data_IF_147711318384
#
_entry.id   IF_147711318384
#
_cell.length_a   1.000
_cell.length_b   1.000
_cell.length_c   1.000
_cell.angle_alpha   90.00
_cell.angle_beta   90.00
_cell.angle_gamma   90.00
#
_symmetry.space_group_name_H-M   'P 1'
#
loop_
_entity.id
_entity.type
_entity.pdbx_description
1 polymer ?
#
# COMPACT_ATOMS: atom_id res chain seq x y z
N UNK A 1 11.67 -15.58 11.75
CA UNK A 1 10.58 -14.95 12.62
C UNK A 1 9.56 -15.51 11.77
N UNK A 2 8.02 -15.07 12.91
CA UNK A 2 6.93 -15.50 11.39
C UNK A 2 6.25 -14.02 11.85
N UNK A 3 5.12 -14.25 10.72
CA UNK A 3 4.24 -13.12 9.96
C UNK A 3 4.39 -11.88 10.71
N UNK A 4 3.84 -12.42 11.69
CA UNK A 4 3.67 -10.67 12.73
C UNK A 4 5.05 -10.26 13.35
N UNK A 5 6.21 -10.71 13.29
CA UNK A 5 6.93 -10.47 14.03
C UNK A 5 8.07 -9.30 12.97
N UNK A 6 7.55 -9.86 11.92
CA UNK A 6 8.11 -8.71 10.55
C UNK A 6 7.62 -7.03 10.34
N UNK A 7 6.20 -7.30 10.43
CA UNK A 7 5.83 -6.18 10.61
C UNK A 7 5.53 -5.69 11.85
N UNK A 8 5.40 -6.22 13.66
CA UNK A 8 6.48 -5.07 14.81
C UNK A 8 7.81 -4.69 14.19
N UNK A 9 8.78 -5.22 13.78
CA UNK A 9 9.98 -4.95 13.89
C UNK A 9 9.99 -3.73 12.46
N UNK A 10 9.27 -3.79 11.56
CA UNK A 10 9.02 -2.76 10.43
C UNK A 10 8.31 -1.76 10.86
N UNK A 11 7.28 -1.65 11.87
CA UNK A 11 6.44 -0.65 12.26
C UNK A 11 7.78 0.16 13.95
N UNK A 12 8.56 -0.43 14.06
CA UNK A 12 9.04 -0.09 15.30
C UNK A 12 9.39 1.47 15.46
N UNK A 13 9.77 2.31 14.54
CA UNK A 13 10.44 3.56 14.44
C UNK A 13 8.74 4.51 14.44
N UNK A 14 7.63 4.16 13.85
CA UNK A 14 6.08 4.70 13.81
C UNK A 14 5.49 4.38 14.98
N UNK A 15 6.31 3.05 15.44
CA UNK A 15 5.53 2.84 17.21
C UNK A 15 6.11 3.93 18.23
N UNK A 16 7.82 4.05 18.03
CA UNK A 16 8.22 4.68 18.89
C UNK A 16 7.93 6.03 19.30
N UNK A 17 7.08 6.76 17.58
CA UNK A 17 6.93 8.07 17.41
C UNK A 17 5.28 8.35 18.04
N UNK A 18 4.21 7.62 17.14
CA UNK A 18 3.02 7.48 17.85
C UNK A 18 2.57 7.17 19.61
N UNK A 19 3.50 5.85 19.95
CA UNK A 19 3.01 5.31 21.27
C UNK A 19 3.58 5.85 22.28
N UNK A 20 5.07 6.41 22.65
CA UNK A 20 5.86 7.31 22.75
C UNK A 20 4.93 8.65 23.35
N UNK A 21 4.71 9.20 21.93
CA UNK A 21 3.79 10.71 22.33
C UNK A 21 2.53 10.73 23.25
N UNK A 22 2.18 9.67 22.52
CA UNK A 22 0.57 9.35 23.37
C UNK A 22 0.71 8.82 24.86
N UNK A 23 1.56 8.06 24.97
CA UNK A 23 1.67 7.57 26.08
C UNK A 23 2.07 8.89 27.35
N UNK A 24 3.29 9.77 26.71
CA UNK A 24 3.82 11.10 27.01
C UNK A 24 2.59 11.89 27.94
N UNK A 25 1.34 12.38 26.72
CA UNK A 25 0.36 12.77 26.84
C UNK A 25 -0.52 12.04 28.03
N UNK A 26 -0.88 11.21 27.84
CA UNK A 26 -1.85 10.23 28.76
C UNK A 26 -1.46 9.94 30.38
N UNK A 27 0.20 9.97 30.43
CA UNK A 27 1.03 10.14 31.77
C UNK A 27 0.80 11.51 32.84
N UNK A 28 0.25 12.60 31.70
CA UNK A 28 0.65 14.09 32.34
C UNK A 28 -0.91 14.24 32.72
N UNK A 29 -1.70 14.43 32.18
CA UNK A 29 -2.69 14.33 32.12
C UNK A 29 -3.74 13.68 33.67
N UNK A 30 -4.25 13.61 34.27
CA UNK A 30 -5.25 13.17 35.43
C UNK A 30 -6.65 13.27 35.48
N UNK A 31 -7.38 14.24 33.88
CA UNK A 31 -8.59 14.41 33.65
C UNK A 31 -8.39 14.21 32.26
N UNK A 32 -9.95 14.01 31.54
CA UNK A 32 -10.07 13.98 30.67
C UNK A 32 -10.72 15.08 29.68
N UNK A 33 -9.93 15.90 29.11
CA UNK A 33 -10.50 17.80 29.12
C UNK A 33 -9.84 17.61 27.68
N UNK A 34 -10.34 19.15 27.23
CA UNK A 34 -9.93 19.82 25.86
C UNK A 34 -8.48 19.78 25.81
N UNK A 35 -7.42 20.31 26.73
CA UNK A 35 -6.54 20.32 26.47
C UNK A 35 -5.36 18.87 25.87
N UNK A 36 -5.74 17.69 26.47
CA UNK A 36 -5.71 16.58 26.27
C UNK A 36 -5.87 15.90 24.93
N UNK A 37 -7.33 16.74 24.25
CA UNK A 37 -7.23 16.18 22.65
C UNK A 37 -6.43 17.39 21.71
N UNK A 38 -6.42 18.48 22.32
CA UNK A 38 -5.54 19.13 21.51
C UNK A 38 -4.24 18.59 21.41
N UNK A 39 -3.35 18.32 22.85
CA UNK A 39 -1.92 17.57 22.43
C UNK A 39 -2.21 15.83 21.52
N UNK A 40 -3.30 15.59 21.92
CA UNK A 40 -3.25 13.89 21.39
C UNK A 40 -3.56 14.43 19.50
N UNK A 41 -4.28 15.22 19.13
CA UNK A 41 -4.32 15.70 17.24
C UNK A 41 -2.61 16.26 17.28
N UNK A 42 -2.53 17.19 18.00
CA UNK A 42 -0.86 17.46 17.71
C UNK A 42 -0.04 16.00 17.55
N UNK A 43 -0.06 15.55 18.40
CA UNK A 43 1.27 14.57 18.55
C UNK A 43 0.62 13.31 17.03
N UNK A 44 -0.43 13.06 16.95
CA UNK A 44 -0.83 12.70 15.78
C UNK A 44 -0.34 13.20 14.20
N UNK A 45 -0.76 14.51 14.57
CA UNK A 45 -0.49 15.47 13.10
C UNK A 45 0.92 15.00 13.03
N UNK A 46 2.27 15.16 13.77
CA UNK A 46 3.56 15.20 13.91
C UNK A 46 4.35 14.09 13.64
N UNK A 47 2.89 12.81 13.75
CA UNK A 47 3.49 11.35 13.50
C UNK A 47 3.47 10.98 11.58
N UNK A 48 2.95 12.34 11.27
CA UNK A 48 2.57 12.11 9.69
C UNK A 48 0.98 11.62 9.49
N UNK A 49 -0.17 10.93 10.52
CA UNK A 49 -1.35 10.95 10.67
C UNK A 49 -2.07 11.80 9.75
N UNK A 50 -1.86 13.26 9.82
CA UNK A 50 -2.45 14.31 8.88
C UNK A 50 -3.71 14.64 9.56
N UNK A 51 -3.69 16.30 9.24
CA UNK A 51 -4.62 17.28 9.97
C UNK A 51 -5.97 16.40 10.12
N UNK A 52 -6.61 16.37 9.24
CA UNK A 52 -7.83 16.14 8.88
C UNK A 52 -7.75 14.34 9.21
N UNK A 53 -7.31 13.34 9.49
CA UNK A 53 -7.59 11.94 10.25
C UNK A 53 -6.98 12.06 11.77
N UNK A 54 -6.50 13.00 12.08
CA UNK A 54 -6.41 13.33 13.05
C UNK A 54 -7.22 14.15 14.19
N UNK A 55 -8.17 15.05 13.53
CA UNK A 55 -9.14 15.68 13.95
C UNK A 55 -10.54 14.48 14.27
N UNK A 56 -10.78 13.71 12.88
CA UNK A 56 -11.80 12.59 12.54
C UNK A 56 -11.35 11.85 14.25
N UNK A 57 -9.75 10.91 13.97
CA UNK A 57 -9.62 10.12 15.51
C UNK A 57 -10.03 10.71 16.73
N UNK A 58 -9.85 12.01 17.27
CA UNK A 58 -9.98 12.76 18.46
C UNK A 58 -11.61 12.69 18.26
N UNK A 59 -12.55 13.12 17.39
CA UNK A 59 -13.57 13.23 17.38
C UNK A 59 -14.70 11.88 17.80
N UNK A 60 -13.94 10.78 16.76
CA UNK A 60 -14.37 9.48 17.60
C UNK A 60 -14.33 9.23 18.79
N UNK A 61 -12.89 9.03 19.31
CA UNK A 61 -12.81 8.96 20.76
C UNK A 61 -13.29 9.79 21.97
N UNK A 62 -13.79 11.27 21.49
CA UNK A 62 -14.75 11.89 22.42
C UNK A 62 -15.90 11.53 22.77
N UNK A 63 -16.35 11.49 21.43
CA UNK A 63 -17.73 10.27 21.30
C UNK A 63 -17.86 8.81 22.27
N UNK A 64 -16.68 8.13 21.76
CA UNK A 64 -17.05 6.65 22.22
C UNK A 64 -16.69 7.01 24.05
N UNK A 65 -15.54 8.10 24.38
CA UNK A 65 -15.80 8.63 26.04
C UNK A 65 -16.97 8.80 26.27
N UNK A 66 -17.83 9.53 25.80
CA UNK A 66 -19.15 10.07 26.32
C UNK A 66 -20.18 8.62 26.60
N UNK A 67 -20.08 7.91 25.38
CA UNK A 67 -21.03 6.69 25.24
C UNK A 67 -20.64 5.80 26.30
N UNK A 68 -19.42 5.64 26.74
CA UNK A 68 -18.82 4.14 27.95
C UNK A 68 -18.23 5.02 29.33
N UNK A 69 -18.68 6.47 29.80
CA UNK A 69 -18.47 7.41 30.47
C UNK A 69 -17.08 7.03 31.52
N UNK A 70 -16.17 6.57 30.04
CA UNK A 70 -14.71 6.47 31.06
C UNK A 70 -14.32 7.81 31.43
N UNK A 71 -13.50 7.96 32.77
CA UNK A 71 -12.96 8.75 32.73
C UNK A 71 -11.59 9.07 33.31
N UNK A 72 -10.92 7.58 33.05
CA UNK A 72 -8.97 7.22 33.34
C UNK A 72 -8.15 7.67 32.12
N UNK A 73 -7.44 8.56 31.77
CA UNK A 73 -6.61 8.23 30.79
C UNK A 73 -5.91 7.62 30.42
N UNK A 74 -5.49 6.52 31.04
CA UNK A 74 -4.93 5.37 30.61
C UNK A 74 -5.95 4.59 29.41
N UNK A 75 -6.98 4.67 29.72
CA UNK A 75 -8.32 3.85 28.90
C UNK A 75 -8.05 4.18 27.66
N UNK A 76 -7.84 5.42 27.34
CA UNK A 76 -7.55 6.09 25.68
C UNK A 76 -6.92 5.70 24.95
N UNK A 77 -5.89 4.79 25.00
CA UNK A 77 -5.16 3.83 24.35
C UNK A 77 -5.55 2.71 23.55
N UNK A 78 -6.74 2.08 24.58
CA UNK A 78 -7.42 0.83 23.98
C UNK A 78 -7.99 1.28 22.98
N UNK A 79 -8.83 2.28 23.56
CA UNK A 79 -10.06 2.87 22.63
C UNK A 79 -9.54 3.52 21.47
N UNK A 80 -8.13 4.51 21.46
CA UNK A 80 -7.88 4.86 19.81
C UNK A 80 -6.94 4.11 18.95
N UNK A 81 -6.78 2.56 19.80
CA UNK A 81 -6.56 1.40 19.21
C UNK A 81 -7.54 0.59 18.05
N UNK A 82 -8.59 0.52 18.86
CA UNK A 82 -9.89 0.24 18.30
C UNK A 82 -10.79 0.68 17.53
N UNK A 83 -10.52 2.42 17.67
CA UNK A 83 -11.16 3.78 16.25
C UNK A 83 -10.22 3.25 14.96
N UNK A 84 -8.37 3.22 15.34
CA UNK A 84 -7.73 2.95 14.44
C UNK A 84 -7.88 1.76 13.76
N UNK A 85 -8.19 0.77 13.99
CA UNK A 85 -8.70 -0.38 13.40
C UNK A 85 -9.74 -0.62 12.46
N UNK A 86 -10.54 -0.11 13.25
CA UNK A 86 -12.10 0.28 12.62
C UNK A 86 -11.45 1.47 11.48
N UNK A 87 -10.80 1.73 11.09
CA UNK A 87 -11.18 3.05 9.89
C UNK A 87 -9.97 2.72 8.88
N UNK A 88 -9.00 1.78 9.41
CA UNK A 88 -8.40 1.13 8.69
C UNK A 88 -8.98 0.07 7.70
N UNK A 89 -10.21 -0.56 8.22
CA UNK A 89 -10.79 -1.38 7.60
C UNK A 89 -10.31 -2.80 7.91
N UNK A 90 -11.57 -3.62 6.55
CA UNK A 90 -10.86 -5.17 6.85
C UNK A 90 -9.50 -5.15 5.70
N UNK A 91 -9.16 -6.33 5.71
CA UNK A 91 -7.84 -6.76 5.04
C UNK A 91 -9.07 -7.41 3.58
N UNK A 92 -8.68 -6.65 2.53
CA UNK A 92 -9.12 -6.96 1.40
C UNK A 92 -7.76 -7.28 0.46
N UNK A 93 -7.81 -8.59 0.47
CA UNK A 93 -6.58 -9.90 -0.20
C UNK A 93 -6.88 -9.50 -1.60
N UNK A 94 -5.85 -10.00 -2.66
CA UNK A 94 -5.91 -9.74 -4.03
C UNK A 94 -7.26 -10.84 -4.53
N UNK A 95 -8.01 -10.05 -5.87
CA UNK A 95 -9.19 -10.36 -6.09
C UNK A 95 -8.61 -11.05 -7.47
N UNK A 96 -8.33 -12.48 -7.47
CA UNK A 96 -7.71 -13.11 -8.31
C UNK A 96 -8.50 -14.15 -8.85
N UNK A 97 -10.09 -14.01 -9.40
CA UNK A 97 -10.66 -15.06 -8.95
C UNK A 97 -11.25 -15.51 -10.54
N UNK A 98 -10.46 -15.45 -11.25
CA UNK A 98 -10.22 -15.53 -12.88
C UNK A 98 -8.71 -16.04 -13.45
N UNK A 99 -8.95 -16.70 -14.59
CA UNK A 99 -7.62 -17.33 -15.17
C UNK A 99 -7.41 -16.74 -16.14
N UNK A 100 -6.55 -16.02 -16.62
CA UNK A 100 -5.48 -15.35 -16.30
C UNK A 100 -6.43 -14.32 -15.36
N UNK A 101 -6.16 -13.60 -13.71
CA UNK A 101 -6.34 -12.64 -13.33
C UNK A 101 -5.04 -11.58 -14.14
N UNK A 102 -5.78 -10.60 -13.60
CA UNK A 102 -4.54 -9.24 -14.07
C UNK A 102 -3.82 -8.07 -12.79
N UNK A 103 -3.09 -8.25 -12.75
CA UNK A 103 -2.54 -7.24 -11.40
C UNK A 103 -1.77 -6.07 -12.36
N UNK A 104 -2.06 -4.89 -12.46
CA UNK A 104 -1.30 -3.60 -13.15
C UNK A 104 -0.37 -3.11 -11.55
N UNK A 105 0.72 -2.45 -11.52
CA UNK A 105 1.06 -1.82 -10.42
C UNK A 105 1.25 -0.97 -11.28
N UNK A 106 1.35 0.26 -10.32
CA UNK A 106 1.22 2.48 -10.84
C UNK A 106 2.08 2.52 -9.62
N UNK A 107 2.37 3.87 -10.05
CA UNK A 107 3.01 4.93 -8.77
C UNK A 107 4.17 5.50 -9.61
N UNK A 108 4.77 6.23 -9.40
CA UNK A 108 5.91 7.56 -9.22
C UNK A 108 7.09 6.61 -9.36
N UNK A 109 8.41 6.98 -9.77
CA UNK A 109 9.32 6.47 -10.00
C UNK A 109 9.98 6.26 -8.38
N UNK A 110 11.01 5.53 -8.38
CA UNK A 110 11.72 5.46 -6.78
C UNK A 110 10.56 4.71 -5.85
N UNK A 111 9.27 4.33 -5.81
CA UNK A 111 8.63 4.12 -4.84
C UNK A 111 8.85 2.74 -4.36
N UNK A 112 9.37 2.31 -5.16
CA UNK A 112 9.82 0.41 -5.04
C UNK A 112 8.61 -0.57 -6.36
N UNK A 113 7.90 0.21 -7.20
CA UNK A 113 7.23 -0.63 -7.90
C UNK A 113 7.72 -1.34 -8.24
N UNK A 114 8.50 -2.19 -8.50
CA UNK A 114 9.33 -3.14 -9.12
C UNK A 114 10.01 -4.14 -8.72
N UNK A 115 10.86 -3.73 -7.33
CA UNK A 115 10.63 -4.43 -6.33
C UNK A 115 9.25 -5.23 -5.80
N UNK A 116 8.33 -4.38 -5.53
CA UNK A 116 6.85 -5.04 -4.88
C UNK A 116 6.53 -6.03 -6.05
N UNK A 117 6.63 -5.74 -7.48
CA UNK A 117 6.41 -6.86 -8.37
C UNK A 117 6.58 -8.08 -8.28
N UNK A 118 8.36 -7.90 -8.16
CA UNK A 118 9.46 -9.57 -7.67
C UNK A 118 8.79 -9.75 -6.70
N UNK A 119 8.72 -8.83 -5.32
CA UNK A 119 7.82 -9.72 -4.00
C UNK A 119 6.52 -10.35 -4.72
N UNK A 120 5.60 -9.97 -4.80
CA UNK A 120 4.00 -10.33 -5.13
C UNK A 120 4.50 -11.50 -6.01
N UNK A 121 5.03 -11.37 -7.13
CA UNK A 121 5.12 -12.80 -8.08
C UNK A 121 5.78 -13.73 -7.35
N UNK A 122 6.77 -13.67 -6.34
CA UNK A 122 7.43 -14.86 -5.45
C UNK A 122 6.39 -15.47 -4.64
N UNK A 123 5.98 -14.60 -3.92
CA UNK A 123 4.73 -14.87 -2.73
C UNK A 123 3.66 -15.38 -3.95
N UNK A 124 3.06 -15.41 -4.99
CA UNK A 124 2.06 -16.32 -5.75
C UNK A 124 2.43 -17.75 -6.16
N UNK A 125 3.41 -17.47 -6.36
CA UNK A 125 4.42 -18.56 -6.96
C UNK A 125 4.42 -19.49 -5.96
N UNK A 126 5.40 -18.57 -4.63
CA UNK A 126 5.32 -19.94 -3.25
C UNK A 126 3.66 -20.60 -3.22
N UNK A 127 2.51 -19.95 -3.52
CA UNK A 127 1.08 -20.43 -2.91
C UNK A 127 0.82 -21.34 -4.36
N UNK A 128 1.58 -21.67 -5.26
CA UNK A 128 1.16 -22.51 -6.72
C UNK A 128 0.83 -22.00 -7.76
N UNK A 129 0.62 -20.53 -7.74
CA UNK A 129 0.44 -19.96 -8.55
C UNK A 129 1.57 -19.59 -9.96
N UNK A 130 0.95 -19.85 -11.33
CA UNK A 130 1.43 -19.65 -12.04
C UNK A 130 1.70 -18.23 -12.68
N UNK A 131 3.02 -17.74 -12.59
CA UNK A 131 3.04 -15.95 -12.71
C UNK A 131 3.39 -15.65 -14.15
N UNK A 132 3.46 -14.83 -14.68
CA UNK A 132 3.80 -14.26 -15.87
C UNK A 132 3.99 -12.54 -15.79
N UNK A 133 5.16 -11.72 -15.74
CA UNK A 133 5.69 -10.47 -15.64
C UNK A 133 5.34 -9.95 -17.02
N UNK A 134 5.13 -8.79 -17.45
CA UNK A 134 4.89 -7.80 -18.47
C UNK A 134 5.56 -6.34 -18.13
N UNK A 135 7.12 -6.39 -18.79
CA UNK A 135 8.20 -5.21 -18.02
C UNK A 135 7.09 -3.62 -19.05
N UNK A 136 6.26 -3.29 -18.88
CA UNK A 136 5.45 -2.59 -19.44
C UNK A 136 6.06 -0.65 -19.37
N UNK A 137 7.01 -0.55 -18.22
CA UNK A 137 7.69 0.43 -18.23
C UNK A 137 8.97 0.54 -19.19
N UNK A 138 8.43 0.76 -20.68
CA UNK A 138 9.60 0.35 -21.63
C UNK A 138 10.15 1.62 -21.78
N UNK A 139 10.40 3.16 -21.13
CA UNK A 139 11.03 4.15 -21.36
C UNK A 139 12.29 3.98 -20.65
N UNK A 140 12.61 3.13 -19.78
CA UNK A 140 13.91 2.87 -18.37
C UNK A 140 14.14 1.80 -19.13
N UNK A 141 15.07 1.65 -19.55
CA UNK A 141 16.08 -0.17 -19.94
C UNK A 141 16.49 -0.63 -18.21
N UNK A 142 16.87 0.52 -17.79
CA UNK A 142 17.32 -0.05 -16.84
C UNK A 142 15.83 -0.59 -15.41
N UNK A 143 14.88 -0.11 -15.81
CA UNK A 143 13.84 -1.00 -15.31
C UNK A 143 13.36 -2.07 -15.99
N UNK A 144 13.42 -2.10 -16.63
CA UNK A 144 13.43 -3.88 -17.49
C UNK A 144 14.34 -5.17 -17.11
N UNK A 145 15.61 -4.32 -17.24
CA UNK A 145 16.67 -5.26 -16.62
C UNK A 145 16.50 -5.61 -14.71
N UNK A 146 15.98 -4.65 -13.75
CA UNK A 146 15.64 -4.67 -12.65
C UNK A 146 14.79 -5.46 -12.81
N UNK A 147 14.00 -5.65 -13.73
CA UNK A 147 12.25 -6.50 -13.43
C UNK A 147 12.76 -8.12 -13.96
N UNK A 148 13.89 -8.23 -14.73
CA UNK A 148 14.24 -9.56 -15.21
C UNK A 148 14.85 -10.09 -14.20
N UNK A 149 15.62 -9.56 -13.22
CA UNK A 149 15.74 -9.50 -12.07
C UNK A 149 15.13 -10.39 -11.01
N UNK A 150 14.32 -9.51 -10.61
CA UNK A 150 13.19 -9.70 -9.97
C UNK A 150 12.54 -11.40 -10.31
N UNK A 151 12.32 -11.48 -11.91
CA UNK A 151 11.82 -12.46 -12.56
C UNK A 151 12.35 -13.91 -12.42
N UNK A 152 13.45 -13.76 -12.37
CA UNK A 152 14.53 -14.88 -11.93
C UNK A 152 14.80 -15.44 -11.10
N UNK A 153 14.69 -14.22 -9.55
CA UNK A 153 14.68 -14.70 -8.32
C UNK A 153 13.01 -15.28 -7.92
N UNK A 154 12.17 -14.97 -8.86
CA UNK A 154 11.00 -15.67 -7.95
C UNK A 154 10.74 -16.31 -8.63
N UNK A 155 11.45 -17.29 -9.92
CA UNK A 155 11.41 -18.51 -10.47
C UNK A 155 10.08 -18.23 -11.55
N UNK A 156 9.64 -16.63 -12.41
CA UNK A 156 8.79 -16.26 -12.70
C UNK A 156 9.03 -15.99 -14.00
N UNK A 157 8.12 -16.18 -15.68
CA UNK A 157 8.40 -15.62 -16.62
C UNK A 157 8.27 -14.63 -16.85
N UNK A 158 8.91 -13.73 -17.85
CA UNK A 158 8.57 -12.39 -18.31
C UNK A 158 8.46 -12.08 -19.36
N UNK A 159 7.72 -11.03 -20.30
CA UNK A 159 7.77 -10.30 -21.40
C UNK A 159 8.25 -9.36 -21.32
N UNK A 160 9.44 -8.92 -22.20
CA UNK A 160 9.51 -7.50 -22.41
C UNK A 160 9.93 -7.50 -23.52
N UNK A 161 9.93 -6.02 -24.31
CA UNK A 161 10.18 -5.82 -25.74
C UNK A 161 11.54 -4.81 -25.32
N UNK A 162 11.79 -4.42 -26.76
CA UNK A 162 13.10 -2.99 -26.61
C UNK A 162 12.68 -1.75 -26.08
N UNK A 163 13.68 -0.80 -25.54
CA UNK A 163 13.19 0.74 -25.07
C UNK A 163 12.40 1.30 -26.00
N UNK A 164 11.35 1.80 -25.91
CA UNK A 164 10.24 2.89 -26.80
C UNK A 164 9.41 1.91 -27.10
N UNK A 165 9.27 0.58 -27.00
CA UNK A 165 7.73 -0.04 -27.35
C UNK A 165 6.99 0.87 -26.79
N UNK A 166 5.97 0.88 -27.28
CA UNK A 166 4.16 0.79 -26.92
C UNK A 166 4.04 0.14 -25.67
N UNK A 167 3.90 0.62 -24.76
CA UNK A 167 3.22 0.19 -23.34
C UNK A 167 2.29 -0.95 -23.36
N UNK A 168 1.68 -0.73 -24.16
CA UNK A 168 0.64 -1.27 -24.19
C UNK A 168 0.55 -2.69 -25.60
N UNK A 169 1.56 -2.31 -26.30
CA UNK A 169 1.82 -3.69 -27.03
C UNK A 169 2.83 -4.80 -26.15
N UNK A 170 3.89 -4.22 -25.14
CA UNK A 170 3.87 -4.95 -24.11
C UNK A 170 3.08 -6.23 -23.59
N UNK A 171 2.09 -5.07 -22.61
CA UNK A 171 1.09 -5.71 -22.08
C UNK A 171 0.28 -7.05 -22.97
N UNK A 172 -0.22 -6.73 -24.12
CA UNK A 172 -0.71 -7.59 -25.12
C UNK A 172 -0.20 -8.97 -25.44
N UNK A 173 1.55 -8.62 -25.45
CA UNK A 173 2.38 -9.90 -25.61
C UNK A 173 2.48 -10.82 -24.49
N UNK A 174 1.77 -10.04 -23.29
CA UNK A 174 2.17 -10.61 -21.94
C UNK A 174 0.63 -11.38 -21.79
N UNK A 175 -0.11 -10.50 -22.11
CA UNK A 175 -1.62 -11.56 -22.51
C UNK A 175 -1.84 -12.94 -23.32
N UNK A 176 -0.83 -12.78 -24.56
CA UNK A 176 -0.89 -13.44 -25.30
C UNK A 176 -0.02 -14.96 -24.89
N UNK A 177 1.43 -14.42 -24.37
CA UNK A 177 2.47 -15.35 -23.76
C UNK A 177 1.64 -16.34 -22.48
N UNK A 178 0.77 -15.48 -21.42
CA UNK A 178 0.07 -16.08 -20.40
C UNK A 178 -1.16 -17.00 -20.90
N UNK A 179 -1.93 -16.50 -21.60
CA UNK A 179 -2.49 -17.62 -21.89
C UNK A 179 -2.01 -18.58 -22.22
N UNK A 180 -1.09 -18.61 -23.91
CA UNK A 180 -0.47 -20.24 -24.40
C UNK A 180 0.41 -20.69 -23.37
N UNK A 181 0.59 -20.14 -22.02
CA UNK A 181 1.52 -20.77 -20.94
C UNK A 181 0.36 -21.39 -19.76
N UNK A 182 -0.80 -21.27 -20.13
CA UNK A 182 -2.13 -21.27 -18.50
C UNK A 182 -1.44 -20.98 -17.99
N UNK A 183 -1.17 -19.42 -17.88
CA UNK A 183 -0.70 -18.74 -16.31
C UNK A 183 -2.01 -18.71 -15.80
N UNK A 184 -1.83 -18.73 -14.18
CA UNK A 184 -3.02 -18.14 -13.51
C UNK A 184 -3.12 -16.28 -13.42
N UNK A 185 -1.78 -15.43 -13.28
CA UNK A 185 -1.69 -14.73 -13.25
C UNK A 185 -1.02 -13.64 -13.94
N UNK A 186 -1.15 -12.76 -14.71
CA UNK A 186 -0.14 -11.34 -15.09
C UNK A 186 -0.02 -10.44 -14.38
N UNK A 187 1.43 -10.10 -14.09
CA UNK A 187 1.62 -8.95 -13.34
C UNK A 187 2.27 -7.60 -14.07
N UNK A 188 1.83 -6.55 -14.31
CA UNK A 188 2.49 -5.60 -15.11
C UNK A 188 3.22 -4.67 -14.52
N UNK A 189 4.44 -4.37 -15.48
CA UNK A 189 4.66 -2.90 -14.54
C UNK A 189 4.73 -1.90 -15.47
N UNK A 190 4.91 -0.67 -14.99
CA UNK A 190 4.35 0.85 -15.34
C UNK A 190 5.15 1.45 -15.40
N UNK A 191 5.05 3.01 -16.35
CA UNK A 191 5.88 3.84 -16.22
C UNK A 191 5.19 4.84 -15.15
N UNK A 192 6.17 5.58 -14.36
CA UNK A 192 6.13 6.60 -13.11
C UNK A 192 5.96 7.81 -13.52
N UNK A 193 5.68 8.62 -14.23
CA UNK A 193 5.90 10.10 -14.70
C UNK A 193 4.82 10.65 -14.62
N UNK A 194 4.52 10.99 -13.26
CA UNK A 194 2.87 11.84 -12.40
C UNK A 194 3.41 13.20 -13.13
N UNK A 195 4.79 13.40 -13.33
CA UNK A 195 4.76 14.69 -13.74
C UNK A 195 3.91 15.26 -15.11
N UNK A 196 3.93 14.25 -16.11
CA UNK A 196 3.46 14.70 -17.53
C UNK A 196 2.09 13.48 -17.31
N UNK A 197 1.18 14.05 -16.15
CA UNK A 197 -0.14 13.20 -15.88
C UNK A 197 -1.25 13.15 -16.92
N UNK A 198 -1.25 14.02 -18.28
CA UNK A 198 -2.01 13.22 -19.30
C UNK A 198 -1.54 12.66 -19.93
N UNK A 199 0.40 12.07 -20.18
CA UNK A 199 0.60 11.19 -21.29
C UNK A 199 0.57 10.26 -20.52
N UNK A 200 0.62 9.83 -19.12
CA UNK A 200 0.15 8.69 -18.15
C UNK A 200 -1.16 8.57 -18.62
N UNK A 201 -2.25 8.96 -18.48
CA UNK A 201 -3.56 8.65 -17.98
C UNK A 201 -3.94 8.16 -19.38
N UNK A 202 -3.29 8.84 -20.86
CA UNK A 202 -3.60 7.93 -22.09
C UNK A 202 -3.22 6.44 -22.52
N UNK A 203 -1.84 6.57 -21.29
CA UNK A 203 -1.31 4.87 -21.54
C UNK A 203 -1.82 3.80 -20.83
N UNK A 204 -2.35 4.10 -19.26
CA UNK A 204 -3.06 3.87 -18.69
C UNK A 204 -4.41 3.31 -18.98
N UNK A 205 -4.71 4.12 -19.65
CA UNK A 205 -6.47 3.99 -20.44
C UNK A 205 -6.15 3.42 -21.70
N UNK A 206 -5.08 3.58 -22.32
CA UNK A 206 -4.77 2.55 -23.84
C UNK A 206 -4.20 1.00 -23.48
N UNK A 207 -3.75 0.79 -22.00
CA UNK A 207 -3.32 -0.67 -21.49
C UNK A 207 -4.85 -1.02 -21.11
N UNK A 208 -5.90 -0.34 -20.05
CA UNK A 208 -7.07 -0.70 -19.62
C UNK A 208 -7.53 -1.18 -21.16
N UNK A 209 -7.51 -0.35 -22.22
CA UNK A 209 -8.81 -1.09 -23.44
C UNK A 209 -7.78 -2.37 -23.71
N UNK A 210 -6.46 -2.64 -23.63
CA UNK A 210 -6.03 -3.72 -24.43
C UNK A 210 -6.55 -4.87 -23.26
N UNK A 211 -6.62 -4.66 -22.02
CA UNK A 211 -6.67 -5.86 -21.10
C UNK A 211 -8.33 -5.99 -21.39
N UNK A 212 -9.79 -4.95 -21.18
CA UNK A 212 -10.41 -5.53 -21.71
C UNK A 212 -10.97 -6.24 -22.87
N UNK A 213 -10.01 -5.76 -24.17
CA UNK A 213 -10.22 -6.20 -25.23
C UNK A 213 -10.03 -8.26 -25.31
N UNK A 214 -8.87 -7.97 -24.65
CA UNK A 214 -8.47 -9.51 -24.56
C UNK A 214 -8.67 -10.40 -23.34
N UNK A 215 -9.01 -10.11 -22.47
CA UNK A 215 -9.87 -10.73 -21.23
C UNK A 215 -10.70 -9.64 -21.00
N UNK A 216 -11.75 -10.02 -21.32
CA UNK A 216 -13.44 -9.20 -21.31
C UNK A 216 -14.11 -9.21 -19.44
N UNK A 217 -13.14 -10.72 -19.08
CA UNK A 217 -13.99 -11.10 -17.99
C UNK A 217 -12.54 -11.66 -16.56
N UNK A 218 -11.99 -11.15 -16.92
CA UNK A 218 -10.67 -11.04 -15.81
C UNK A 218 -11.01 -10.04 -14.68
N UNK A 219 -10.45 -10.80 -13.52
CA UNK A 219 -10.45 -10.17 -12.30
C UNK A 219 -9.09 -8.89 -12.40
N UNK A 220 -9.45 -7.59 -12.65
CA UNK A 220 -8.34 -6.51 -13.16
C UNK A 220 -7.67 -6.13 -11.33
N UNK A 221 -6.63 -6.27 -11.06
CA UNK A 221 -6.37 -5.42 -9.59
C UNK A 221 -4.84 -3.88 -10.25
N UNK A 222 -5.36 -3.12 -10.12
CA UNK A 222 -4.74 -2.05 -10.13
C UNK A 222 -3.94 -1.24 -8.91
N UNK A 223 -2.88 -1.57 -8.49
CA UNK A 223 -1.99 -1.68 -7.46
C UNK A 223 -1.20 -0.34 -7.38
N UNK A 224 -1.90 0.65 -6.77
CA UNK A 224 -0.76 2.12 -6.12
C UNK A 224 0.46 1.43 -5.31
N UNK A 225 1.56 1.90 -5.48
CA UNK A 225 2.87 1.99 -4.78
C UNK A 225 3.28 2.58 -4.13
N UNK A 226 3.02 3.38 -2.63
CA UNK A 226 3.66 4.39 -2.44
C UNK A 226 4.84 4.24 -1.81
N UNK A 227 5.26 5.33 -1.21
CA UNK A 227 6.82 5.07 -0.28
C UNK A 227 6.12 6.31 1.33
N UNK A 228 6.06 5.37 2.34
CA UNK A 228 5.49 5.66 3.56
C UNK A 228 6.77 6.73 3.96
N UNK A 229 8.48 7.07 3.60
CA UNK A 229 9.07 7.86 3.94
C UNK A 229 8.68 9.09 3.54
N UNK A 230 8.05 9.21 2.36
CA UNK A 230 7.44 10.47 2.12
C UNK A 230 6.30 11.45 2.45
N UNK A 231 5.76 10.42 3.92
CA UNK A 231 4.92 11.33 4.26
C UNK A 231 3.64 11.94 3.81
N UNK A 232 2.68 12.94 4.22
CA UNK A 232 1.96 13.62 3.38
C UNK A 232 1.79 13.75 2.03
N UNK A 233 3.22 13.93 1.29
CA UNK A 233 3.22 13.53 -0.49
C UNK A 233 2.75 12.29 -0.40
N UNK A 234 2.56 11.53 -0.03
CA UNK A 234 1.81 9.54 -0.67
C UNK A 234 0.47 10.19 -0.45
N UNK A 235 -0.30 10.80 0.44
CA UNK A 235 -1.52 11.12 0.16
C UNK A 235 -1.68 11.76 -1.37
N UNK A 236 -1.13 12.74 -1.06
CA UNK A 236 -1.48 13.39 -2.72
C UNK A 236 -1.07 12.59 -3.51
N UNK A 237 0.07 12.11 -3.91
CA UNK A 237 0.34 11.24 -5.18
C UNK A 237 -0.79 10.23 -4.78
N UNK A 238 -1.41 9.74 -3.94
CA UNK A 238 -2.71 9.16 -3.99
C UNK A 238 -4.10 9.41 -4.77
N UNK A 239 -4.12 10.50 -4.33
CA UNK A 239 -5.53 11.57 -5.01
C UNK A 239 -4.82 11.92 -6.26
N UNK A 240 -3.94 12.06 -6.59
CA UNK A 240 -3.71 12.63 -8.37
C UNK A 240 -3.80 11.12 -9.17
N UNK A 241 -3.50 9.92 -8.12
CA UNK A 241 -4.03 8.41 -9.47
C UNK A 241 -5.21 8.30 -9.32
N UNK A 242 -5.91 8.70 -8.42
CA UNK A 242 -6.91 8.37 -7.64
C UNK A 242 -8.22 9.08 -8.82
N UNK A 243 -7.58 9.93 -9.10
CA UNK A 243 -8.23 10.97 -10.60
C UNK A 243 -8.28 10.24 -11.46
N UNK A 244 -7.57 9.23 -11.76
CA UNK A 244 -6.49 8.68 -12.90
C UNK A 244 -7.05 7.14 -13.47
N UNK A 245 -6.75 6.23 -12.95
CA UNK A 245 -7.29 4.95 -12.51
C UNK A 245 -7.94 5.16 -11.37
N UNK A 246 -8.76 3.40 -11.61
CA UNK A 246 -9.29 2.79 -11.13
C UNK A 246 -8.51 1.94 -9.94
N UNK A 247 -8.07 2.79 -8.76
CA UNK A 247 -7.24 2.00 -7.88
C UNK A 247 -7.98 0.72 -7.31
N UNK A 248 -7.40 -0.40 -7.24
CA UNK A 248 -8.09 -1.35 -6.11
C UNK A 248 -7.35 -1.52 -5.06
N UNK A 249 -6.40 -1.32 -4.85
CA UNK A 249 -5.52 -1.58 -3.72
C UNK A 249 -4.13 -0.69 -3.31
N UNK A 250 -4.02 -0.79 -2.36
CA UNK A 250 -2.23 0.13 -2.49
C UNK A 250 -0.95 -0.61 -1.62
N UNK A 251 -0.42 -0.32 -1.90
CA UNK A 251 1.34 -1.01 -1.83
C UNK A 251 2.22 -0.39 -1.12
N UNK A 252 2.17 0.04 0.17
CA UNK A 252 2.58 1.04 1.43
C UNK A 252 4.12 0.55 1.08
N UNK A 253 5.56 0.83 0.98
CA UNK A 253 6.73 0.36 1.30
C UNK A 253 7.42 1.19 2.22
N UNK A 254 9.14 0.85 2.35
CA UNK A 254 9.72 1.37 3.47
C UNK A 254 8.79 1.75 4.72
N UNK A 255 8.24 1.35 5.50
CA UNK A 255 7.62 1.32 6.40
C UNK A 255 8.50 0.69 7.66
N UNK A 256 9.59 0.58 7.67
CA UNK A 256 10.87 -0.17 8.18
C UNK A 256 12.23 1.21 8.27
N UNK A 257 11.60 1.97 7.17
CA UNK A 257 12.62 3.01 7.09
C UNK A 257 12.09 4.42 8.34
N UNK A 258 10.77 4.39 8.16
CA UNK A 258 10.39 5.50 8.66
C UNK A 258 9.43 5.57 9.98
N UNK A 259 9.77 6.79 10.35
CA UNK A 259 8.78 7.20 11.71
C UNK A 259 7.22 7.75 11.05
N UNK A 260 7.05 7.42 9.77
CA UNK A 260 6.46 8.63 9.47
C UNK A 260 5.10 7.42 8.84
N UNK A 261 4.80 5.79 9.49
CA UNK A 261 4.26 5.01 9.09
C UNK A 261 2.61 5.48 9.74
N UNK A 262 2.34 6.52 10.45
CA UNK A 262 0.89 6.88 10.03
C UNK A 262 0.24 7.08 9.12
N UNK A 263 0.81 7.87 7.82
CA UNK A 263 0.19 8.04 7.00
C UNK A 263 -0.17 6.72 6.31
N UNK A 264 -0.73 5.54 6.38
CA UNK A 264 -1.29 4.63 6.25
C UNK A 264 -3.11 4.79 6.63
N UNK A 265 -3.00 5.84 7.90
CA UNK A 265 -4.19 5.70 8.39
C UNK A 265 -4.62 6.68 7.60
N UNK A 266 -4.28 7.88 7.11
CA UNK A 266 -4.87 9.09 6.22
C UNK A 266 -5.26 8.61 4.65
N UNK A 267 -4.24 7.53 4.42
CA UNK A 267 -4.20 7.11 3.16
C UNK A 267 -5.55 6.25 3.20
N UNK A 268 -5.78 5.20 3.99
CA UNK A 268 -7.80 4.78 4.18
C UNK A 268 -7.86 5.42 4.75
N UNK A 269 -8.35 6.40 5.59
CA UNK A 269 -9.42 7.51 5.77
C UNK A 269 -9.98 8.20 4.32
N UNK A 270 -9.02 8.59 4.05
CA UNK A 270 -9.21 10.00 3.74
C UNK A 270 -9.75 9.79 1.74
N UNK A 271 -9.16 8.08 1.25
CA UNK A 271 -9.37 8.06 -0.16
C UNK A 271 -9.77 6.81 -0.12
N UNK A 272 -10.33 5.89 0.79
CA UNK A 272 -11.29 4.23 0.81
C UNK A 272 -10.75 3.41 -0.05
N UNK A 273 -9.44 3.89 -0.37
CA UNK A 273 -8.82 2.41 -0.61
C UNK A 273 -8.16 1.85 -0.02
N UNK A 274 -8.40 0.40 0.19
CA UNK A 274 -7.92 -0.74 1.17
C UNK A 274 -6.05 -0.67 0.89
N UNK A 275 -5.65 -0.88 1.90
CA UNK A 275 -4.23 -1.37 2.10
C UNK A 275 -4.27 -2.71 1.48
N UNK A 276 -3.50 -3.10 0.69
CA UNK A 276 -2.98 -4.31 0.75
C UNK A 276 -2.00 -5.18 1.04
N UNK A 277 -0.84 -4.37 0.57
CA UNK A 277 0.53 -5.35 1.09
C UNK A 277 1.19 -3.85 1.83
N UNK A 278 2.29 -4.30 2.63
CA UNK A 278 2.93 -3.42 3.22
C UNK A 278 4.39 -3.87 3.56
N UNK A 279 5.48 -2.82 2.74
CA UNK A 279 7.12 -3.65 2.32
C UNK A 279 7.33 -2.76 3.73
N UNK A 280 8.92 -4.01 4.73
CA UNK A 280 8.70 -3.81 6.08
C UNK A 280 10.67 -4.13 6.07
N UNK A 281 11.03 -4.41 4.80
CA UNK A 281 12.21 -4.79 4.18
C UNK A 281 12.60 -4.49 2.93
N UNK A 282 13.76 -5.14 2.70
CA UNK A 282 14.41 -5.14 0.84
C UNK A 282 14.26 -6.95 0.69
N UNK A 283 14.58 -7.52 1.47
CA UNK A 283 14.06 -9.19 1.66
C UNK A 283 13.07 -9.82 0.53
N UNK A 284 13.18 -10.60 -0.14
CA UNK A 284 12.09 -11.06 -0.98
C UNK A 284 10.85 -11.48 -0.25
N UNK A 285 10.74 -12.15 0.96
CA UNK A 285 10.04 -12.27 1.81
C UNK A 285 9.08 -11.00 2.60
N UNK A 286 10.05 -9.93 2.72
CA UNK A 286 9.54 -8.15 3.43
C UNK A 286 8.38 -7.52 2.55
N UNK A 287 7.50 -8.44 1.76
CA UNK A 287 6.22 -7.39 1.80
C UNK A 287 5.32 -8.35 2.29
N UNK A 288 4.59 -7.95 3.02
CA UNK A 288 3.65 -8.13 3.58
C UNK A 288 1.83 -8.33 4.11
N UNK A 289 1.44 -8.82 3.31
CA UNK A 289 -0.57 -8.42 3.53
C UNK A 289 -0.51 -7.97 4.43
N UNK A 290 -1.47 -6.57 4.57
CA UNK A 290 -1.59 -5.61 5.30
C UNK A 290 -2.86 -6.18 6.61
N UNK A 291 -2.81 -6.58 7.73
CA UNK A 291 -3.77 -6.40 8.56
C UNK A 291 -4.33 -5.11 9.18
N UNK A 292 -5.47 -4.84 9.59
CA UNK A 292 -5.43 -3.73 10.12
C UNK A 292 -5.31 -3.84 11.90
N UNK A 293 -5.45 -5.04 12.46
CA UNK A 293 -5.76 -4.94 13.82
C UNK A 293 -3.83 -5.54 14.02
N UNK A 294 -3.56 -6.17 13.57
CA UNK A 294 -1.61 -6.45 13.41
C UNK A 294 -1.23 -4.88 13.77
N UNK A 295 -1.24 -3.99 12.72
CA UNK A 295 -0.97 -2.68 12.64
C UNK A 295 -1.84 -1.74 13.44
N UNK A 296 -2.74 -1.72 14.14
CA UNK A 296 -3.15 -1.04 15.30
C UNK A 296 -2.34 -1.46 16.48
N UNK A 297 -2.45 -2.92 16.53
CA UNK A 297 -1.23 -3.76 17.96
C UNK A 297 -0.05 -3.46 17.78
N UNK A 298 0.76 -3.35 16.64
CA UNK A 298 2.28 -2.87 15.94
C UNK A 298 2.15 -1.54 16.66
N UNK A 299 1.34 -0.66 17.06
CA UNK A 299 1.64 0.71 17.04
C UNK A 299 1.79 0.96 18.80
N UNK A 300 0.65 0.54 19.15
CA UNK A 300 0.13 0.79 21.00
C UNK A 300 0.89 -0.15 21.46
N UNK A 301 1.40 -1.36 21.38
CA UNK A 301 1.89 -2.65 21.83
C UNK A 301 3.35 -2.61 22.07
N UNK A 302 3.53 -2.41 23.43
CA UNK A 302 5.48 -2.28 23.73
C UNK A 302 6.00 -3.36 23.45
#
# INVERSE_FOLDING_TARGET
>A
MGFFGKIKEGLKKTRDSISNGVNGILNSFTKIDDELFEELEETLVMADVGVQTSTEICDRLRKKIKETGVTDPNEIKGMMKEIISEMLGENEGLRLDTKPSVILVIGVNGVGKTTSIGKIAAKLQSEGKKVVLGAADTFRAAAIDQLGIWAERAGVSMVKSVEGTDPASVVFDTIASAKSKGADVIICDTAGRLHNKKNLMDELAKINRVIARELSDSSVETLLVLDAATGQNAVNQAREFKNAADITGIVLTKLDGTAKGGIIIAISNELNIPVKFVGVGEGIDDLQPFDAAEFADGIFEE
#
